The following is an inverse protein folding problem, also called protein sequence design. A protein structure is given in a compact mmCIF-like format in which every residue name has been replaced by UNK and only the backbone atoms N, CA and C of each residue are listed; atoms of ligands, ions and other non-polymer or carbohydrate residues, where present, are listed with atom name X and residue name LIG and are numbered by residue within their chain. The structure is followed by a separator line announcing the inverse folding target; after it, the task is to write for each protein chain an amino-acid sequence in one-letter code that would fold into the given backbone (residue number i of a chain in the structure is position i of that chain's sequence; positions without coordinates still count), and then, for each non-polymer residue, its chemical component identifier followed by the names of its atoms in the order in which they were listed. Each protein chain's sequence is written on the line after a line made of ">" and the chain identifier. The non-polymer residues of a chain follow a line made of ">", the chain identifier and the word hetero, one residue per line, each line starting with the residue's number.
data_IF_889596989621
#
_entry.id   IF_889596989621
#
_cell.length_a   1.000
_cell.length_b   1.000
_cell.length_c   1.000
_cell.angle_alpha   90.00
_cell.angle_beta   90.00
_cell.angle_gamma   90.00
#
_symmetry.space_group_name_H-M   'P 1'
#
loop_
_entity.id
_entity.type
_entity.pdbx_description
1 polymer ?
#
# COMPACT_ATOMS: atom_id res chain seq x y z
N UNK A 1 -55.53 15.60 -47.06
CA UNK A 1 -55.17 14.53 -47.08
C UNK A 1 -54.24 14.53 -46.03
N UNK A 2 -54.40 14.49 -44.87
CA UNK A 2 -53.68 14.23 -43.29
C UNK A 2 -53.61 12.90 -43.03
N UNK A 3 -52.32 12.27 -43.24
CA UNK A 3 -52.32 10.59 -42.51
C UNK A 3 -51.99 11.29 -41.14
N UNK A 4 -52.88 10.19 -40.38
CA UNK A 4 -52.41 10.05 -38.81
C UNK A 4 -51.72 9.36 -38.56
N UNK A 5 -50.43 9.28 -38.54
CA UNK A 5 -49.42 8.01 -38.12
C UNK A 5 -49.67 7.42 -36.91
N UNK A 6 -49.68 6.00 -36.40
CA UNK A 6 -50.17 5.41 -35.29
C UNK A 6 -48.97 4.98 -34.95
N UNK A 7 -48.12 6.05 -33.80
CA UNK A 7 -46.78 5.63 -33.20
C UNK A 7 -47.03 4.27 -32.20
N UNK A 8 -46.86 2.79 -32.81
CA UNK A 8 -46.45 1.54 -31.51
C UNK A 8 -45.37 1.74 -31.05
N UNK A 9 -45.14 2.30 -30.03
CA UNK A 9 -44.56 2.42 -29.10
C UNK A 9 -44.33 0.28 -28.51
N UNK A 10 -43.46 -0.08 -28.70
CA UNK A 10 -42.98 -1.89 -28.67
C UNK A 10 -41.80 -1.35 -27.31
N UNK A 11 -42.65 -1.81 -25.52
CA UNK A 11 -41.52 -2.00 -24.42
C UNK A 11 -41.32 -3.34 -24.87
N UNK A 12 -40.15 -3.44 -25.27
CA UNK A 12 -39.77 -4.72 -24.39
C UNK A 12 -39.35 -5.17 -23.45
N UNK A 13 -39.68 -5.51 -22.52
CA UNK A 13 -39.23 -5.80 -20.93
C UNK A 13 -37.81 -6.30 -20.96
N UNK A 14 -36.64 -5.11 -20.59
CA UNK A 14 -35.42 -5.30 -20.12
C UNK A 14 -35.39 -6.14 -19.20
N UNK A 15 -35.29 -7.92 -19.49
CA UNK A 15 -34.85 -8.81 -18.48
C UNK A 15 -33.61 -8.57 -18.22
N UNK A 16 -33.77 -8.05 -16.72
CA UNK A 16 -32.69 -7.52 -15.61
C UNK A 16 -32.08 -8.96 -15.66
N UNK A 17 -31.35 -9.44 -16.14
CA UNK A 17 -30.38 -10.85 -15.51
C UNK A 17 -29.81 -10.35 -14.45
N UNK A 18 -29.77 -10.70 -12.83
CA UNK A 18 -29.48 -11.10 -11.97
C UNK A 18 -28.10 -11.76 -12.24
N UNK A 19 -27.03 -11.15 -12.66
CA UNK A 19 -25.74 -11.75 -12.63
C UNK A 19 -25.16 -12.39 -11.56
N UNK A 20 -25.81 -13.90 -11.34
CA UNK A 20 -25.35 -15.01 -10.31
C UNK A 20 -23.91 -14.29 -10.40
N UNK A 21 -23.23 -14.35 -8.98
CA UNK A 21 -21.35 -14.23 -9.27
C UNK A 21 -21.37 -15.67 -9.32
N UNK A 22 -21.18 -16.41 -10.25
CA UNK A 22 -20.52 -17.23 -10.44
C UNK A 22 -18.71 -17.32 -10.44
N UNK A 23 -17.96 -17.94 -9.67
CA UNK A 23 -16.35 -18.17 -9.13
C UNK A 23 -16.01 -18.24 -10.61
N UNK A 24 -15.40 -17.07 -11.33
CA UNK A 24 -14.65 -17.68 -12.90
C UNK A 24 -13.62 -19.12 -12.34
N UNK A 25 -12.83 -18.61 -11.35
CA UNK A 25 -11.49 -19.79 -10.54
C UNK A 25 -11.26 -19.08 -9.09
N UNK A 26 -10.72 -20.32 -8.45
CA UNK A 26 -10.10 -19.97 -7.49
C UNK A 26 -9.02 -20.76 -7.05
N UNK A 27 -7.84 -20.32 -7.00
CA UNK A 27 -6.64 -21.11 -6.46
C UNK A 27 -5.93 -20.34 -5.09
N UNK A 28 -5.69 -21.49 -4.32
CA UNK A 28 -4.72 -21.05 -2.83
C UNK A 28 -2.77 -21.41 -3.94
N UNK A 29 -2.76 -20.69 -2.40
CA UNK A 29 -0.90 -20.25 -2.36
C UNK A 29 -0.71 -21.11 -1.16
N UNK A 30 0.57 -21.79 -1.03
CA UNK A 30 1.36 -22.37 -0.18
C UNK A 30 2.82 -21.99 0.45
N UNK A 31 3.64 -21.57 1.32
CA UNK A 31 4.09 -21.00 1.42
C UNK A 31 5.17 -22.23 1.78
N UNK A 32 6.69 -22.23 1.38
CA UNK A 32 7.34 -23.39 2.31
C UNK A 32 6.93 -23.65 3.58
N UNK A 33 6.75 -22.80 3.90
CA UNK A 33 6.76 -23.43 5.66
C UNK A 33 5.22 -24.19 5.82
N UNK A 34 4.48 -23.86 5.25
CA UNK A 34 3.15 -24.85 5.43
C UNK A 34 2.21 -24.50 6.59
N UNK A 35 2.65 -22.73 6.60
CA UNK A 35 2.43 -22.33 7.78
C UNK A 35 0.99 -20.92 7.40
N UNK A 36 0.33 -20.49 8.18
CA UNK A 36 -0.53 -19.72 7.35
C UNK A 36 0.16 -18.25 7.27
N UNK A 37 -0.10 -18.13 5.66
CA UNK A 37 -0.08 -16.60 4.35
C UNK A 37 -1.40 -15.93 4.75
N UNK A 38 -1.05 -14.78 5.09
CA UNK A 38 -1.62 -13.70 4.91
C UNK A 38 -1.70 -13.11 3.49
N UNK A 39 -2.89 -12.67 2.80
CA UNK A 39 -2.84 -11.56 1.71
C UNK A 39 -3.57 -9.72 2.68
N UNK A 40 -2.57 -8.86 2.27
CA UNK A 40 -2.81 -7.59 2.94
C UNK A 40 -3.23 -6.76 1.56
N UNK A 41 -2.81 -7.15 0.46
CA UNK A 41 -3.37 -6.12 -1.03
C UNK A 41 -3.40 -7.63 -1.73
N UNK A 42 -4.61 -6.55 -3.35
CA UNK A 42 -4.62 -7.59 -4.28
C UNK A 42 -4.96 -6.07 -5.80
N UNK A 43 -4.10 -6.18 -6.91
CA UNK A 43 -4.01 -5.47 -7.56
C UNK A 43 -3.88 -6.07 -9.18
N UNK A 44 -5.55 -5.28 -10.17
CA UNK A 44 -5.28 -5.98 -11.41
C UNK A 44 -4.85 -4.96 -12.37
N UNK A 45 -4.65 -5.57 -13.35
CA UNK A 45 -4.11 -5.03 -14.72
C UNK A 45 -5.53 -5.43 -15.72
N UNK A 46 -5.51 -4.65 -16.42
CA UNK A 46 -6.42 -4.35 -17.60
C UNK A 46 -7.08 -5.91 -18.35
N UNK A 47 -5.75 -6.46 -18.87
CA UNK A 47 -5.74 -7.54 -18.93
C UNK A 47 -6.58 -8.86 -17.98
N UNK A 48 -6.55 -8.76 -17.00
CA UNK A 48 -7.56 -9.19 -15.69
C UNK A 48 -6.30 -9.97 -15.41
N UNK A 49 -5.10 -9.69 -15.33
CA UNK A 49 -3.88 -10.64 -14.24
C UNK A 49 -3.87 -9.81 -12.95
N UNK A 50 -3.35 -10.87 -11.79
CA UNK A 50 -3.65 -10.40 -10.74
C UNK A 50 -2.53 -10.17 -10.07
N UNK A 51 -2.11 -9.12 -9.18
CA UNK A 51 -1.03 -9.45 -8.44
C UNK A 51 -1.46 -9.41 -7.04
N UNK A 52 -0.96 -10.21 -5.93
CA UNK A 52 -1.46 -10.33 -4.61
C UNK A 52 -0.52 -10.29 -3.87
N UNK A 53 -0.46 -9.25 -3.07
CA UNK A 53 0.99 -9.29 -1.76
C UNK A 53 0.63 -9.35 -0.46
N UNK A 54 1.52 -9.89 0.37
CA UNK A 54 1.33 -9.92 2.12
C UNK A 54 2.67 -10.56 2.94
N UNK A 55 1.71 -11.32 3.21
CA UNK A 55 3.11 -12.25 3.89
C UNK A 55 3.17 -13.81 4.15
N UNK A 56 3.93 -14.38 4.01
CA UNK A 56 4.34 -15.54 4.21
C UNK A 56 4.91 -15.77 4.95
N UNK A 57 5.39 -17.36 6.26
CA UNK A 57 6.17 -17.93 7.46
C UNK A 57 7.33 -18.28 6.36
N UNK A 58 8.28 -18.52 7.31
CA UNK A 58 9.53 -18.81 6.76
C UNK A 58 9.48 -20.39 7.91
N UNK A 59 10.30 -21.67 7.08
CA UNK A 59 10.20 -23.04 7.56
C UNK A 59 11.41 -22.67 8.66
N UNK A 60 11.19 -22.83 10.14
CA UNK A 60 12.17 -22.07 10.70
C UNK A 60 14.12 -22.65 10.74
N UNK A 61 14.63 -21.75 10.60
CA UNK A 61 16.10 -21.93 10.29
C UNK A 61 16.63 -22.25 11.71
N UNK A 62 16.32 -23.18 12.78
CA UNK A 62 17.14 -23.55 13.48
C UNK A 62 17.39 -22.60 15.07
N UNK A 63 17.81 -23.67 15.78
CA UNK A 63 17.55 -23.05 17.40
C UNK A 63 18.94 -22.67 17.67
N UNK A 64 18.89 -20.97 18.65
CA UNK A 64 17.62 -20.72 19.09
C UNK A 64 17.54 -19.62 18.12
N UNK A 65 16.52 -19.42 17.44
CA UNK A 65 16.50 -18.89 16.54
C UNK A 65 15.08 -17.39 17.07
N UNK A 66 15.06 -16.13 16.39
CA UNK A 66 13.81 -15.17 16.42
C UNK A 66 12.56 -16.43 16.34
N UNK A 67 11.43 -16.01 17.02
CA UNK A 67 9.99 -16.76 16.48
C UNK A 67 10.40 -16.96 14.55
N UNK A 68 9.48 -17.60 14.51
CA UNK A 68 8.95 -17.67 12.83
C UNK A 68 9.13 -16.53 12.39
N UNK A 69 9.57 -16.34 11.31
CA UNK A 69 9.75 -14.74 10.66
C UNK A 69 9.00 -14.84 9.54
N UNK A 70 8.27 -13.47 9.42
CA UNK A 70 7.10 -13.57 8.29
C UNK A 70 7.78 -12.97 7.37
N UNK A 71 7.76 -13.14 5.79
CA UNK A 71 8.32 -12.39 4.65
C UNK A 71 7.64 -11.70 3.78
N UNK A 72 7.98 -10.54 3.04
CA UNK A 72 6.95 -10.23 2.51
C UNK A 72 6.65 -11.32 1.12
N UNK A 73 5.32 -11.49 0.79
CA UNK A 73 5.08 -11.81 -0.27
C UNK A 73 4.70 -11.29 -1.62
N UNK A 74 5.17 -11.84 -2.68
CA UNK A 74 4.60 -10.58 -3.75
C UNK A 74 4.02 -11.60 -5.02
N UNK A 75 2.95 -12.39 -5.63
CA UNK A 75 2.54 -13.27 -6.44
C UNK A 75 2.05 -12.65 -7.45
N UNK A 76 2.11 -13.26 -8.67
CA UNK A 76 1.61 -12.34 -10.07
C UNK A 76 0.54 -13.89 -10.49
N UNK A 77 -0.67 -13.68 -10.85
CA UNK A 77 -1.56 -14.55 -12.03
C UNK A 77 -1.51 -14.10 -12.88
N UNK A 78 -2.27 -14.88 -13.95
CA UNK A 78 -2.69 -14.41 -14.65
C UNK A 78 -4.52 -14.71 -14.93
N UNK A 79 -5.14 -13.68 -15.93
CA UNK A 79 -6.53 -13.54 -15.79
C UNK A 79 -7.17 -14.65 -15.61
N UNK A 80 -6.81 -16.46 -15.80
CA UNK A 80 -7.67 -17.62 -15.58
C UNK A 80 -6.75 -18.01 -14.14
N UNK A 81 -6.37 -17.26 -13.42
CA UNK A 81 -6.06 -17.85 -11.89
C UNK A 81 -4.41 -18.56 -12.16
N UNK A 82 -3.54 -18.80 -13.14
CA UNK A 82 -2.27 -19.34 -12.81
C UNK A 82 -1.62 -18.25 -12.66
N UNK A 83 -0.70 -19.09 -11.47
CA UNK A 83 0.65 -18.52 -10.76
C UNK A 83 1.94 -18.08 -11.85
N UNK A 84 1.97 -17.12 -12.37
CA UNK A 84 3.27 -16.98 -13.35
C UNK A 84 4.55 -16.37 -12.53
N UNK A 85 4.59 -16.00 -11.63
CA UNK A 85 5.43 -15.73 -10.74
C UNK A 85 4.84 -15.66 -9.23
N UNK A 86 6.29 -15.61 -8.23
CA UNK A 86 6.27 -15.00 -6.79
C UNK A 86 7.31 -14.96 -6.62
N UNK A 87 7.51 -13.84 -5.62
CA UNK A 87 8.54 -13.62 -4.63
C UNK A 87 8.60 -13.60 -3.13
N UNK A 88 9.42 -13.95 -2.36
CA UNK A 88 9.50 -13.67 -0.81
C UNK A 88 10.41 -13.42 -0.58
N UNK A 89 10.23 -12.12 0.30
CA UNK A 89 11.68 -11.07 0.32
C UNK A 89 12.08 -11.04 2.05
N UNK A 90 12.98 -11.99 2.10
CA UNK A 90 13.68 -11.59 3.28
C UNK A 90 14.71 -10.50 3.50
N UNK A 91 14.65 -9.51 4.22
CA UNK A 91 15.86 -8.40 4.02
C UNK A 91 17.06 -9.24 4.86
N UNK A 92 16.78 -9.11 6.32
CA UNK A 92 18.13 -9.78 6.97
C UNK A 92 17.69 -10.76 8.62
N UNK A 93 16.50 -11.46 8.12
CA UNK A 93 16.17 -12.56 8.73
C UNK A 93 15.28 -11.81 10.00
N UNK A 94 14.19 -11.17 10.18
CA UNK A 94 12.86 -10.09 10.57
C UNK A 94 12.16 -10.31 9.98
N UNK A 95 11.26 -9.93 10.78
CA UNK A 95 9.59 -9.84 10.06
C UNK A 95 9.66 -8.40 8.83
N UNK A 96 9.11 -8.91 8.09
CA UNK A 96 8.93 -8.27 6.19
C UNK A 96 7.73 -8.86 5.95
N UNK A 97 6.77 -7.27 5.72
CA UNK A 97 5.53 -7.66 4.71
C UNK A 97 5.44 -6.49 4.27
N UNK A 98 4.82 -7.18 2.75
CA UNK A 98 3.73 -6.25 1.87
C UNK A 98 2.42 -5.79 1.94
N UNK A 99 2.37 -4.24 1.94
CA UNK A 99 1.34 -4.06 2.50
C UNK A 99 0.43 -2.98 1.61
N UNK A 100 1.07 -2.85 0.76
CA UNK A 100 0.01 -2.36 -0.56
C UNK A 100 0.62 -2.57 -2.12
N UNK A 101 0.08 -2.55 -3.24
CA UNK A 101 0.74 -2.73 -4.35
C UNK A 101 0.19 -2.02 -5.41
N UNK A 102 0.40 -1.62 -6.33
CA UNK A 102 0.12 -0.99 -8.07
C UNK A 102 0.87 -1.73 -8.95
N UNK A 103 -0.07 -1.57 -9.87
CA UNK A 103 0.50 -2.19 -11.37
C UNK A 103 1.07 -0.82 -12.30
N UNK A 104 1.94 -0.97 -12.61
CA UNK A 104 2.28 0.58 -13.49
C UNK A 104 1.64 0.29 -15.38
N UNK A 105 0.47 0.66 -15.31
CA UNK A 105 -0.26 0.48 -17.07
C UNK A 105 0.11 0.46 -17.64
N UNK A 106 1.13 1.31 -18.17
CA UNK A 106 2.10 1.36 -19.59
C UNK A 106 2.94 0.19 -19.61
N UNK A 107 3.44 -0.58 -18.84
CA UNK A 107 4.69 -0.96 -18.78
C UNK A 107 4.41 -2.50 -18.26
N UNK A 108 3.81 -2.38 -17.21
CA UNK A 108 3.11 -4.13 -16.40
C UNK A 108 4.05 -4.09 -15.49
N UNK A 109 4.62 -3.42 -14.93
CA UNK A 109 5.56 -3.81 -13.96
C UNK A 109 4.87 -3.76 -12.25
N UNK A 110 5.26 -4.05 -11.42
CA UNK A 110 4.77 -4.08 -10.62
C UNK A 110 5.33 -3.33 -9.26
N UNK A 111 4.41 -2.95 -8.68
CA UNK A 111 5.73 -2.04 -7.55
C UNK A 111 4.87 -2.38 -6.24
N UNK A 112 6.02 -2.68 -5.29
CA UNK A 112 5.05 -2.84 -3.83
C UNK A 112 5.78 -2.23 -3.00
N UNK A 113 5.00 -1.64 -1.58
CA UNK A 113 5.35 -1.00 -0.31
C UNK A 113 5.25 -1.65 0.12
N UNK A 114 6.27 -1.51 1.62
CA UNK A 114 6.08 -2.44 2.70
C UNK A 114 6.95 -1.69 3.86
N UNK A 115 7.29 -2.81 4.37
CA UNK A 115 8.02 -2.68 5.42
C UNK A 115 8.95 -3.94 5.83
N UNK A 116 10.48 -3.56 6.11
CA UNK A 116 11.71 -4.76 5.99
C UNK A 116 12.21 -4.72 7.88
N UNK A 117 11.85 -5.80 8.42
CA UNK A 117 12.58 -5.76 9.79
C UNK A 117 13.83 -6.92 10.08
N UNK A 118 14.39 -6.68 11.10
CA UNK A 118 15.25 -7.40 11.75
C UNK A 118 16.27 -6.90 12.82
N UNK A 119 17.54 -7.60 12.96
CA UNK A 119 18.00 -7.32 14.48
C UNK A 119 19.52 -6.62 13.64
N UNK A 120 19.72 -5.27 13.53
CA UNK A 120 21.29 -4.61 13.63
C UNK A 120 21.76 -4.27 14.84
N UNK A 121 22.59 -5.61 15.11
CA UNK A 121 23.55 -5.70 16.37
C UNK A 121 22.13 -6.22 17.56
N UNK A 122 21.93 -5.65 18.68
CA UNK A 122 21.04 -5.57 19.90
C UNK A 122 19.81 -5.16 19.34
N UNK A 123 19.24 -4.08 18.54
CA UNK A 123 18.42 -3.22 18.24
C UNK A 123 17.83 -3.85 17.48
N UNK A 124 16.25 -3.97 17.27
CA UNK A 124 15.21 -4.37 16.30
C UNK A 124 14.97 -3.10 15.75
N UNK A 125 15.25 -3.13 14.40
CA UNK A 125 15.15 -1.78 13.63
C UNK A 125 13.61 -2.38 12.02
N UNK A 126 13.25 -1.17 11.56
CA UNK A 126 12.00 -2.02 10.70
C UNK A 126 11.73 -0.20 10.26
N UNK A 127 12.08 -0.87 8.78
CA UNK A 127 12.59 0.42 7.67
C UNK A 127 11.08 0.34 6.80
N UNK A 128 11.29 1.50 6.16
CA UNK A 128 10.50 1.23 4.72
C UNK A 128 11.01 0.40 3.98
N UNK A 129 10.28 -0.49 3.35
CA UNK A 129 10.46 -1.00 1.86
C UNK A 129 10.05 -0.60 1.02
N UNK A 130 10.31 -0.78 -0.39
CA UNK A 130 9.61 -0.42 -2.15
C UNK A 130 10.45 -1.34 -2.66
N UNK A 131 9.97 -2.31 -3.43
CA UNK A 131 10.30 -2.91 -4.81
C UNK A 131 9.45 -2.34 -5.98
N UNK A 132 10.45 -2.76 -7.34
CA UNK A 132 9.71 -3.06 -8.33
C UNK A 132 10.04 -4.03 -9.10
N UNK A 133 8.96 -4.53 -9.81
CA UNK A 133 9.45 -5.31 -10.38
C UNK A 133 8.65 -5.29 -11.97
N UNK A 134 9.71 -5.68 -12.93
CA UNK A 134 9.43 -5.85 -14.49
C UNK A 134 7.82 -7.09 -14.21
N UNK A 135 7.10 -6.87 -15.44
CA UNK A 135 5.76 -7.86 -15.62
C UNK A 135 6.43 -9.37 -15.89
N UNK A 136 7.17 -9.42 -15.99
CA UNK A 136 8.03 -10.72 -15.79
C UNK A 136 8.70 -11.38 -14.70
N UNK A 137 8.36 -10.44 -13.74
CA UNK A 137 8.66 -10.72 -12.41
C UNK A 137 10.18 -10.58 -12.09
N UNK A 138 11.22 -9.99 -13.21
CA UNK A 138 12.86 -9.51 -12.39
C UNK A 138 12.23 -8.29 -11.91
N UNK A 139 13.29 -8.24 -10.82
CA UNK A 139 13.47 -7.04 -9.85
C UNK A 139 14.29 -5.66 -10.93
N UNK A 140 13.79 -4.74 -10.61
CA UNK A 140 14.30 -3.94 -11.19
C UNK A 140 14.97 -3.01 -10.40
N UNK A 141 14.19 -2.75 -9.35
CA UNK A 141 14.80 -2.01 -8.20
C UNK A 141 14.05 -2.45 -6.94
N UNK A 142 14.86 -2.78 -5.78
CA UNK A 142 14.43 -2.75 -4.29
C UNK A 142 15.11 -1.84 -2.83
N UNK A 143 14.73 -0.80 -2.68
CA UNK A 143 14.90 0.21 -1.66
C UNK A 143 14.36 0.10 -0.19
N UNK A 144 15.37 -0.24 0.85
CA UNK A 144 15.14 0.05 2.20
C UNK A 144 15.39 1.41 2.54
N UNK A 145 14.23 2.36 3.31
CA UNK A 145 14.52 3.74 4.07
C UNK A 145 14.30 3.73 4.90
N UNK A 146 15.75 3.97 5.92
CA UNK A 146 15.26 4.76 7.25
C UNK A 146 14.86 6.03 7.60
N UNK A 147 13.97 6.39 8.09
CA UNK A 147 13.13 7.57 8.16
C UNK A 147 14.31 8.52 9.26
N UNK A 148 14.60 9.66 9.14
CA UNK A 148 15.20 10.87 9.68
C UNK A 148 15.09 10.85 11.14
N UNK A 149 14.03 10.12 11.84
CA UNK A 149 14.17 9.74 13.14
C UNK A 149 14.67 8.20 13.80
N UNK A 150 15.37 7.93 12.77
CA UNK A 150 16.39 6.44 12.97
C UNK A 150 15.41 5.53 13.92
N UNK A 151 14.24 5.48 13.61
CA UNK A 151 13.38 4.50 14.26
C UNK A 151 12.22 3.67 13.37
N UNK A 152 11.05 2.98 13.78
CA UNK A 152 10.14 2.24 13.10
C UNK A 152 9.59 3.22 11.48
N UNK A 153 9.66 2.58 10.85
CA UNK A 153 9.15 2.96 9.48
C UNK A 153 8.56 2.35 8.25
N UNK A 154 7.01 2.33 8.55
CA UNK A 154 6.10 1.60 7.93
C UNK A 154 5.74 2.39 6.70
N UNK A 155 5.84 1.36 5.56
CA UNK A 155 4.91 1.81 4.19
C UNK A 155 3.47 0.91 3.88
N UNK A 156 2.13 1.80 3.91
CA UNK A 156 1.52 1.27 4.41
C UNK A 156 0.50 1.39 2.96
N UNK A 157 0.70 2.66 2.41
CA UNK A 157 0.07 3.13 0.98
C UNK A 157 0.88 3.17 0.19
N UNK A 158 0.47 2.88 -1.42
CA UNK A 158 1.14 3.60 -2.67
C UNK A 158 0.44 4.18 -4.22
N UNK A 159 1.15 5.36 -4.18
CA UNK A 159 0.98 5.76 -5.22
C UNK A 159 1.58 5.92 -6.60
N UNK A 160 1.23 5.80 -7.76
CA UNK A 160 2.00 5.83 -8.92
C UNK A 160 1.78 7.18 -9.35
N UNK A 161 2.65 8.07 -10.30
CA UNK A 161 2.13 9.20 -11.25
C UNK A 161 2.12 8.60 -12.81
N UNK A 162 1.77 9.68 -13.37
CA UNK A 162 2.10 9.23 -14.88
C UNK A 162 3.31 8.85 -15.73
N UNK A 163 4.45 9.75 -14.47
CA UNK A 163 5.95 9.50 -15.07
C UNK A 163 6.46 8.52 -14.50
N UNK A 164 5.74 7.35 -13.71
CA UNK A 164 6.46 6.04 -12.62
C UNK A 164 7.20 6.54 -11.73
N UNK A 165 6.78 7.66 -10.84
CA UNK A 165 7.58 8.20 -9.49
C UNK A 165 6.69 7.76 -8.17
N UNK A 166 7.19 6.97 -7.50
CA UNK A 166 6.12 6.25 -6.68
C UNK A 166 5.86 7.15 -5.22
N UNK A 167 4.92 7.34 -4.35
CA UNK A 167 4.59 7.96 -3.38
C UNK A 167 4.15 6.53 -2.37
N UNK A 168 4.99 6.72 -1.17
CA UNK A 168 4.79 6.00 0.00
C UNK A 168 4.06 6.33 1.21
N UNK A 169 2.38 6.34 1.73
CA UNK A 169 2.53 6.77 2.75
C UNK A 169 1.99 6.25 3.86
N UNK A 170 2.24 6.07 4.98
CA UNK A 170 2.27 5.82 6.03
C UNK A 170 2.88 6.07 7.60
N UNK A 171 3.52 5.48 8.23
CA UNK A 171 4.03 5.92 9.44
C UNK A 171 5.33 6.05 9.95
N UNK A 172 6.11 6.97 10.34
CA UNK A 172 7.69 7.32 10.82
C UNK A 172 7.91 8.26 11.49
N UNK A 173 9.23 7.59 12.47
CA UNK A 173 9.40 8.40 13.57
C UNK A 173 9.96 9.97 13.09
N UNK A 174 9.56 10.85 13.59
CA UNK A 174 9.95 12.31 13.72
C UNK A 174 11.60 12.37 14.78
N UNK A 175 12.14 13.26 14.61
CA UNK A 175 13.49 13.75 15.43
C UNK A 175 12.67 13.93 16.67
N UNK A 176 11.76 14.57 16.59
CA UNK A 176 10.70 15.18 18.18
C UNK A 176 9.57 15.18 18.16
N UNK A 177 9.10 14.41 17.12
CA UNK A 177 7.38 14.13 17.36
C UNK A 177 6.67 12.77 17.56
N UNK A 178 7.69 12.23 18.02
CA UNK A 178 7.74 10.45 17.76
C UNK A 178 7.14 10.04 16.80
N UNK A 179 6.42 9.00 16.00
CA UNK A 179 5.74 8.51 15.18
C UNK A 179 4.80 9.21 14.75
N UNK A 180 4.94 9.86 13.22
CA UNK A 180 4.29 11.10 12.59
C UNK A 180 3.36 10.00 11.68
N UNK A 181 2.03 10.48 11.02
CA UNK A 181 2.34 9.68 9.29
C UNK A 181 3.11 10.29 8.52
N UNK A 182 3.82 10.10 7.47
CA UNK A 182 5.42 10.19 6.74
C UNK A 182 4.92 9.52 4.93
N UNK A 183 5.04 10.51 3.82
CA UNK A 183 5.36 10.78 2.52
C UNK A 183 6.95 10.28 2.39
N UNK A 184 7.14 9.65 1.52
CA UNK A 184 7.83 9.26 1.14
C UNK A 184 8.23 9.21 -0.30
N UNK A 185 9.18 9.72 -1.03
CA UNK A 185 8.55 9.88 -2.59
C UNK A 185 10.12 9.22 -2.93
N UNK A 186 10.11 8.80 -4.38
CA UNK A 186 10.59 8.06 -4.88
C UNK A 186 10.77 8.31 -6.51
N UNK A 187 11.70 8.64 -7.49
CA UNK A 187 11.34 8.39 -8.76
C UNK A 187 11.31 6.86 -9.11
N UNK A 188 11.13 6.70 -10.61
CA UNK A 188 11.17 5.91 -11.43
C UNK A 188 11.91 4.31 -11.21
N UNK A 189 12.99 4.82 -10.88
CA UNK A 189 14.48 4.14 -10.94
C UNK A 189 14.85 3.53 -9.65
N UNK A 190 13.72 4.06 -8.56
CA UNK A 190 14.04 3.72 -7.27
C UNK A 190 15.35 5.49 -6.72
N UNK A 191 15.67 5.93 -7.51
CA UNK A 191 15.89 6.96 -6.84
C UNK A 191 14.69 7.88 -5.34
N UNK A 192 15.57 7.96 -4.15
CA UNK A 192 14.95 8.64 -3.01
C UNK A 192 14.98 10.42 -3.57
N UNK A 193 13.56 11.16 -3.34
CA UNK A 193 13.56 12.29 -3.54
C UNK A 193 13.00 13.09 -2.34
N UNK A 194 12.42 12.70 -1.35
CA UNK A 194 12.03 13.11 -0.55
C UNK A 194 11.09 12.46 0.68
N UNK A 195 11.52 12.97 1.80
CA UNK A 195 10.39 12.70 2.70
C UNK A 195 9.73 13.49 3.35
N UNK A 196 8.45 13.31 3.81
CA UNK A 196 7.38 14.88 4.63
C UNK A 196 6.88 14.05 5.75
N UNK A 197 7.37 14.59 6.55
CA UNK A 197 6.04 13.97 8.34
C UNK A 197 5.39 14.98 8.36
N UNK A 198 4.00 14.26 8.89
CA UNK A 198 2.69 15.41 9.31
C UNK A 198 2.22 14.78 10.40
N UNK A 199 2.39 15.79 11.19
CA UNK A 199 2.05 15.97 12.44
C UNK A 199 1.20 16.17 12.97
N UNK A 200 -0.01 15.63 14.14
CA UNK A 200 -1.07 16.08 14.51
C UNK A 200 -1.11 17.50 15.42
N UNK A 201 -2.16 17.86 16.26
CA UNK A 201 -1.55 18.93 17.16
C UNK A 201 -0.86 18.99 18.13
N UNK A 202 -0.10 17.80 18.40
CA UNK A 202 0.63 17.46 19.72
C UNK A 202 1.59 16.03 18.42
N UNK A 203 2.67 16.22 20.18
CA UNK A 203 3.57 15.40 19.61
C UNK A 203 3.36 14.16 20.15
N UNK A 204 2.83 12.95 19.48
CA UNK A 204 2.45 11.41 19.89
C UNK A 204 2.62 10.15 18.81
N UNK A 205 1.89 9.09 19.01
CA UNK A 205 1.97 7.84 17.79
C UNK A 205 1.03 7.81 16.85
N UNK A 206 1.17 8.34 16.14
CA UNK A 206 0.14 8.42 14.58
C UNK A 206 0.56 7.34 13.76
N UNK A 207 -1.16 6.79 13.02
CA UNK A 207 -0.70 5.42 12.58
C UNK A 207 -2.01 5.47 11.40
N UNK A 208 -1.82 4.32 10.50
CA UNK A 208 -2.56 4.60 9.36
C UNK A 208 -1.39 5.49 8.37
N UNK A 209 -1.66 6.25 7.54
CA UNK A 209 -1.41 6.80 6.32
C UNK A 209 -1.41 6.35 4.59
N UNK A 210 -2.73 6.38 4.56
CA UNK A 210 -3.04 5.85 3.70
C UNK A 210 -3.21 7.32 2.52
N UNK A 211 -3.28 6.86 1.08
CA UNK A 211 -2.90 7.87 0.16
C UNK A 211 -3.88 8.24 -1.17
N UNK A 212 -4.42 9.50 -1.17
CA UNK A 212 -4.83 9.17 -2.29
C UNK A 212 -4.81 10.42 -3.07
N UNK A 213 -4.97 10.46 -4.66
CA UNK A 213 -4.75 11.37 -5.75
C UNK A 213 -6.42 12.50 -5.79
N UNK A 214 -5.38 13.53 -4.84
CA UNK A 214 -6.51 15.11 -5.47
C UNK A 214 -6.67 15.24 -6.94
N UNK A 215 -8.02 15.77 -7.45
CA UNK A 215 -8.35 15.93 -8.73
C UNK A 215 -7.08 16.83 -9.67
N UNK A 216 -6.31 17.71 -8.31
CA UNK A 216 -5.38 18.89 -8.73
C UNK A 216 -3.96 18.05 -9.34
N UNK A 217 -3.99 16.75 -8.70
CA UNK A 217 -2.29 16.02 -9.12
C UNK A 217 -2.02 16.05 -7.89
N UNK A 218 -2.41 16.98 -6.66
CA UNK A 218 -1.75 16.81 -5.46
C UNK A 218 -1.89 15.37 -4.84
N UNK A 219 -1.56 15.40 -3.63
CA UNK A 219 -1.63 13.55 -2.85
C UNK A 219 -2.25 14.21 -1.87
N UNK A 220 -3.40 13.26 -1.00
CA UNK A 220 -4.02 13.50 0.04
C UNK A 220 -3.35 12.36 1.03
N UNK A 221 -2.96 12.60 2.30
CA UNK A 221 -2.61 11.61 3.26
C UNK A 221 -3.81 11.75 4.50
N UNK A 222 -3.94 10.56 4.75
CA UNK A 222 -4.88 10.36 5.95
C UNK A 222 -4.67 9.06 6.82
N UNK A 223 -5.03 9.06 8.31
CA UNK A 223 -4.39 8.26 8.68
C UNK A 223 -4.99 8.97 10.60
N UNK A 224 -4.84 8.77 11.70
CA UNK A 224 -4.93 8.81 13.34
C UNK A 224 -3.63 9.74 13.41
N UNK A 225 -3.98 11.13 13.72
CA UNK A 225 -2.76 11.68 14.67
C UNK A 225 -3.50 12.33 15.83
N UNK A 226 -2.29 12.72 16.59
CA UNK A 226 -2.34 12.79 18.28
C UNK A 226 -3.16 14.10 18.10
N UNK A 227 -4.24 14.11 19.01
CA UNK A 227 -4.77 15.54 19.63
C UNK A 227 -4.21 16.10 21.03
N UNK A 228 -4.27 17.24 21.10
CA UNK A 228 -4.02 17.98 22.43
C UNK A 228 -3.58 17.41 23.81
N UNK A 229 -5.62 16.74 23.67
CA UNK A 229 -5.85 16.09 24.85
C UNK A 229 -5.12 14.59 24.81
N UNK A 230 -3.95 14.05 23.62
CA UNK A 230 -3.30 12.98 23.77
C UNK A 230 -4.37 11.67 23.64
N UNK A 231 -5.51 11.95 22.77
CA UNK A 231 -6.27 11.00 22.02
C UNK A 231 -5.66 11.29 20.68
N UNK A 232 -5.80 10.05 20.13
CA UNK A 232 -5.98 9.70 18.61
C UNK A 232 -6.83 10.17 17.48
N UNK A 233 -7.21 11.22 16.87
CA UNK A 233 -8.01 11.82 16.53
C UNK A 233 -8.16 11.18 15.17
N UNK A 234 -8.92 12.05 14.10
CA UNK A 234 -8.45 11.33 12.91
C UNK A 234 -7.91 12.63 11.84
N UNK A 235 -6.89 12.52 10.93
CA UNK A 235 -5.83 13.39 10.64
C UNK A 235 -6.06 13.39 8.72
N UNK A 236 -6.24 14.41 8.45
CA UNK A 236 -5.98 14.26 7.11
C UNK A 236 -4.87 15.58 6.41
N UNK A 237 -4.07 15.46 5.77
CA UNK A 237 -3.06 16.68 5.08
C UNK A 237 -3.25 16.47 2.98
N UNK A 238 -3.45 17.76 2.72
CA UNK A 238 -3.41 17.59 1.07
C UNK A 238 -1.92 18.30 0.75
N UNK A 239 -0.87 17.58 -0.14
CA UNK A 239 0.68 17.73 -0.39
C UNK A 239 0.73 17.51 -1.47
N UNK A 240 1.27 18.36 -2.13
CA UNK A 240 2.31 18.74 -3.39
C UNK A 240 2.94 17.39 -3.54
N UNK A 241 3.05 17.34 -5.06
CA UNK A 241 4.05 15.95 -5.29
C UNK A 241 5.43 16.16 -5.00
N UNK A 242 5.99 17.22 -4.86
CA UNK A 242 7.04 18.06 -4.07
C UNK A 242 7.45 18.07 -2.73
N UNK A 243 6.33 17.68 -2.30
CA UNK A 243 6.45 16.99 -0.68
C UNK A 243 5.63 18.37 0.15
N UNK A 244 5.61 19.73 -0.41
CA UNK A 244 4.81 20.72 0.26
C UNK A 244 3.57 20.64 1.13
N UNK A 245 3.53 20.46 2.26
CA UNK A 245 1.72 20.91 2.70
C UNK A 245 1.05 21.43 2.29
N UNK A 246 0.30 21.47 1.84
CA UNK A 246 -0.83 22.60 0.97
C UNK A 246 -2.04 23.19 2.00
N UNK A 247 -2.61 22.23 2.98
CA UNK A 247 -3.08 22.10 4.43
C UNK A 247 -3.19 20.91 4.90
N UNK A 248 -3.51 21.26 6.27
CA UNK A 248 -3.80 19.58 7.13
C UNK A 248 -5.12 20.22 7.78
N UNK A 249 -5.76 18.92 8.41
CA UNK A 249 -6.74 19.52 9.59
C UNK A 249 -7.11 17.83 10.12
N UNK A 250 -7.65 18.14 11.36
CA UNK A 250 -8.05 16.78 12.37
C UNK A 250 -9.77 16.96 12.85
N UNK A 251 -9.90 15.37 12.90
CA UNK A 251 -10.86 15.57 13.40
C UNK A 251 -11.68 15.12 14.75
N UNK A 252 -11.25 16.57 15.81
CA UNK A 252 -11.71 15.64 16.67
C UNK A 252 -13.10 15.38 17.05
N UNK A 253 -13.64 13.89 17.66
CA UNK A 253 -14.71 13.49 17.94
C UNK A 253 -15.63 14.53 18.89
N UNK A 254 -17.07 14.27 18.83
CA UNK A 254 -18.13 15.06 19.52
C UNK A 254 -18.15 15.37 20.71
N UNK A 255 -17.06 14.47 21.40
CA UNK A 255 -17.09 14.97 22.84
C UNK A 255 -15.90 15.98 23.00
N UNK A 256 -15.35 16.58 22.68
CA UNK A 256 -14.40 17.49 23.14
C UNK A 256 -15.17 18.89 21.95
N UNK A 257 -15.93 19.50 22.58
CA UNK A 257 -16.65 20.68 22.27
C UNK A 257 -15.80 21.76 21.81
N UNK A 258 -16.41 22.08 20.58
CA UNK A 258 -16.05 23.57 20.20
C UNK A 258 -15.67 25.28 21.47
#
# INVERSE_FOLDING_TARGET
>A
MRAHGLLTVLLLPALLHAQHASVAWSTTWDGPASQDDYVTKIAADAAGGVVVVGRSYNASVGFPPPPPTQDALVARYDANGVLLWDHRVDWIGGDDQAQDVAIDPATGDVIVAGYAGGYMGTNYVTDLWVARYDASGNELWSVRKDGSGASADFGRALLLDGAGNVYVGGASYGVTTGSDLAVFAFDALGGFLWETHVDGLASGADSGGLLAWHPSGDLVIAGQMTSLGGAGDMGVARMTTSGAIVWQAQLDGPAHGS
#
